data_IF_145208906955
#
_entry.id   IF_145208906955
#
_cell.length_a   1.000
_cell.length_b   1.000
_cell.length_c   1.000
_cell.angle_alpha   90.00
_cell.angle_beta   90.00
_cell.angle_gamma   90.00
#
_symmetry.space_group_name_H-M   'P 1'
#
loop_
_entity.id
_entity.type
_entity.pdbx_description
1 polymer ?
#
# COMPACT_ATOMS: atom_id res chain seq x y z
N UNK A 1 60.42 40.06 -32.44
CA UNK A 1 59.54 40.48 -31.95
C UNK A 1 58.00 40.34 -32.44
N UNK A 2 57.87 39.26 -31.67
CA UNK A 2 56.67 38.92 -32.16
C UNK A 2 55.95 37.68 -30.72
N UNK A 3 54.80 37.64 -29.97
CA UNK A 3 54.65 37.09 -29.50
C UNK A 3 53.41 36.08 -30.01
N UNK A 4 53.70 34.44 -29.39
CA UNK A 4 52.68 34.12 -30.28
C UNK A 4 51.07 33.92 -29.20
N UNK A 5 49.75 33.79 -30.18
CA UNK A 5 48.43 34.08 -29.32
C UNK A 5 48.40 32.43 -28.47
N UNK A 6 47.55 32.78 -27.48
CA UNK A 6 47.03 32.27 -26.59
C UNK A 6 45.74 31.40 -27.66
N UNK A 7 45.81 30.01 -27.48
CA UNK A 7 44.78 29.46 -27.56
C UNK A 7 43.50 28.90 -26.87
N UNK A 8 42.69 29.33 -26.82
CA UNK A 8 41.61 29.05 -25.42
C UNK A 8 41.08 28.00 -26.60
N UNK A 9 41.15 26.65 -25.35
CA UNK A 9 40.11 25.60 -25.05
C UNK A 9 38.84 25.58 -24.41
N UNK A 10 37.80 25.79 -25.46
CA UNK A 10 36.53 25.90 -24.64
C UNK A 10 36.38 24.63 -24.48
N UNK A 11 36.59 24.21 -23.31
CA UNK A 11 35.82 22.60 -22.78
C UNK A 11 33.97 23.24 -22.80
N UNK A 12 33.64 22.01 -23.45
CA UNK A 12 32.00 22.38 -24.16
C UNK A 12 32.00 21.24 -22.67
N UNK A 13 31.47 21.59 -21.99
CA UNK A 13 30.48 20.81 -20.88
C UNK A 13 29.07 21.00 -20.74
N UNK A 14 28.29 19.69 -21.25
CA UNK A 14 27.44 18.90 -21.64
C UNK A 14 26.74 19.19 -20.31
N UNK A 15 26.10 19.77 -20.15
CA UNK A 15 24.86 19.85 -18.90
C UNK A 15 23.54 18.94 -19.28
N UNK A 16 24.30 17.72 -18.57
CA UNK A 16 23.02 16.43 -18.35
C UNK A 16 21.87 16.96 -17.43
N UNK A 17 20.79 17.60 -18.32
CA UNK A 17 19.78 18.07 -17.35
C UNK A 17 18.65 16.82 -17.19
N UNK A 18 19.16 16.28 -15.72
CA UNK A 18 18.50 15.08 -15.04
C UNK A 18 16.76 16.33 -15.35
N UNK A 19 15.95 15.56 -15.79
CA UNK A 19 14.47 15.84 -15.71
C UNK A 19 13.95 15.20 -14.11
N UNK A 20 14.27 15.87 -13.27
CA UNK A 20 13.53 15.40 -11.74
C UNK A 20 12.12 15.75 -12.45
N UNK A 21 11.29 14.99 -12.91
CA UNK A 21 9.88 15.24 -12.42
C UNK A 21 9.70 15.16 -10.85
N UNK A 22 10.06 16.69 -10.43
CA UNK A 22 9.11 16.87 -9.68
C UNK A 22 7.69 16.96 -8.58
N UNK A 23 7.36 15.50 -8.37
CA UNK A 23 6.29 15.33 -7.88
C UNK A 23 6.36 15.97 -6.58
N UNK A 24 5.03 17.06 -6.69
CA UNK A 24 5.09 17.89 -5.74
C UNK A 24 4.64 17.45 -4.35
N UNK A 25 5.20 18.07 -3.80
CA UNK A 25 6.05 18.02 -1.82
C UNK A 25 4.69 17.65 -1.73
N UNK A 26 4.79 16.65 -1.24
CA UNK A 26 3.47 15.84 -0.19
C UNK A 26 3.33 15.65 0.91
N UNK A 27 2.67 16.74 1.23
CA UNK A 27 2.10 17.33 2.39
C UNK A 27 1.40 15.98 3.20
N UNK A 28 1.33 14.85 2.86
CA UNK A 28 0.23 13.92 3.83
C UNK A 28 1.16 13.45 4.80
N UNK A 29 0.49 13.66 5.93
CA UNK A 29 0.71 12.58 6.88
C UNK A 29 1.59 11.35 6.68
N UNK A 30 2.67 10.63 7.81
CA UNK A 30 2.69 9.80 7.44
C UNK A 30 2.07 8.45 7.42
N UNK A 31 1.02 8.17 8.02
CA UNK A 31 -0.18 7.73 7.85
C UNK A 31 -1.26 7.51 6.99
N UNK A 32 -1.05 8.35 5.80
CA UNK A 32 -1.66 8.59 4.94
C UNK A 32 -1.00 8.06 3.67
N UNK A 33 0.30 8.05 3.32
CA UNK A 33 1.29 7.73 2.52
C UNK A 33 1.37 6.12 2.52
N UNK A 34 1.27 5.14 1.54
CA UNK A 34 1.50 3.97 1.57
C UNK A 34 3.36 3.39 2.05
N UNK A 35 3.54 1.98 2.28
CA UNK A 35 4.36 2.04 2.91
C UNK A 35 5.69 2.36 2.08
N UNK A 36 6.77 2.29 2.48
CA UNK A 36 8.19 1.91 1.29
C UNK A 36 8.21 1.03 0.49
N UNK A 37 8.61 0.72 -0.85
CA UNK A 37 8.49 -0.32 -1.67
C UNK A 37 7.20 -0.23 -2.45
N UNK A 38 6.36 0.91 -2.34
CA UNK A 38 5.02 1.24 -3.76
C UNK A 38 5.52 2.65 -3.59
N UNK A 39 5.12 2.50 -5.44
CA UNK A 39 5.70 3.90 -6.02
C UNK A 39 4.20 4.49 -6.63
N UNK A 40 4.12 5.57 -6.93
CA UNK A 40 2.44 6.29 -7.73
C UNK A 40 3.17 5.79 -9.13
N UNK A 41 1.82 5.27 -9.60
CA UNK A 41 1.48 4.95 -10.55
C UNK A 41 0.75 5.84 -11.53
N UNK A 42 -0.38 6.21 -11.19
CA UNK A 42 -1.10 6.86 -11.82
C UNK A 42 -2.50 8.08 -10.64
N UNK A 43 -2.27 9.66 -11.61
CA UNK A 43 -2.34 10.63 -11.02
C UNK A 43 -3.73 10.57 -11.68
N UNK A 44 -4.81 10.64 -10.88
CA UNK A 44 -6.12 11.08 -11.73
C UNK A 44 -6.80 12.27 -10.95
N UNK A 45 -8.07 13.12 -11.15
CA UNK A 45 -8.45 13.57 -10.68
C UNK A 45 -10.08 13.45 -11.14
N UNK A 46 -10.99 13.79 -9.64
CA UNK A 46 -12.35 13.36 -9.81
C UNK A 46 -13.55 14.51 -11.00
N UNK A 47 -14.07 14.42 -11.59
CA UNK A 47 -15.25 15.60 -12.05
C UNK A 47 -16.60 14.81 -11.95
N UNK A 48 -17.68 15.55 -11.12
CA UNK A 48 -18.87 15.29 -11.04
C UNK A 48 -19.23 14.33 -9.97
N UNK A 49 -17.86 14.50 -8.47
CA UNK A 49 -17.87 13.66 -7.77
C UNK A 49 -19.25 14.24 -6.91
N UNK A 50 -19.75 12.84 -6.15
CA UNK A 50 -20.47 13.60 -5.12
C UNK A 50 -20.46 12.81 -3.73
N UNK A 51 -21.03 13.26 -2.86
CA UNK A 51 -21.20 11.71 -1.16
C UNK A 51 -22.64 12.05 -1.84
N UNK A 52 -23.16 10.81 -1.03
CA UNK A 52 -24.67 10.60 -0.88
C UNK A 52 -24.98 10.32 0.10
N UNK A 53 -25.91 11.34 1.39
CA UNK A 53 -25.98 11.02 2.32
C UNK A 53 -27.34 10.94 2.49
N UNK A 54 -28.39 10.08 3.27
CA UNK A 54 -29.35 9.72 3.96
C UNK A 54 -29.85 10.41 5.32
N UNK A 55 -30.96 11.88 5.77
CA UNK A 55 -31.36 11.90 6.80
C UNK A 55 -31.94 10.72 7.64
N UNK A 56 -31.18 10.05 8.85
CA UNK A 56 -31.81 9.18 9.46
C UNK A 56 -32.30 9.77 11.04
N UNK A 57 -33.00 10.13 11.63
CA UNK A 57 -33.81 10.56 12.83
C UNK A 57 -32.59 11.95 13.23
N UNK A 58 -32.77 13.03 12.48
CA UNK A 58 -32.45 14.06 12.16
C UNK A 58 -31.06 14.36 12.29
N UNK A 59 -30.60 13.17 11.70
CA UNK A 59 -28.83 13.28 11.49
C UNK A 59 -28.26 12.77 9.80
N UNK A 60 -27.52 13.34 9.28
CA UNK A 60 -27.38 12.93 7.86
C UNK A 60 -26.26 11.75 8.06
N UNK A 61 -26.52 10.84 7.36
CA UNK A 61 -25.99 8.79 7.31
C UNK A 61 -24.84 8.95 5.81
N UNK A 62 -24.07 9.15 5.78
CA UNK A 62 -23.43 8.95 4.63
C UNK A 62 -23.49 7.02 3.87
N UNK A 63 -23.62 6.77 2.73
CA UNK A 63 -24.37 5.93 1.70
C UNK A 63 -23.39 5.49 1.03
N UNK A 64 -22.64 6.34 0.40
CA UNK A 64 -21.42 6.12 -0.93
C UNK A 64 -21.26 7.46 -1.52
N UNK A 65 -20.83 7.25 -1.98
CA UNK A 65 -19.97 8.20 -3.26
C UNK A 65 -19.66 7.59 -4.57
N UNK A 66 -19.62 8.85 -5.53
CA UNK A 66 -19.29 8.38 -6.62
C UNK A 66 -18.22 9.92 -7.34
N UNK A 67 -17.71 9.55 -8.48
CA UNK A 67 -16.78 10.25 -9.30
C UNK A 67 -16.64 9.54 -10.19
N UNK A 68 -16.72 10.61 -11.28
CA UNK A 68 -15.71 10.40 -12.71
C UNK A 68 -14.20 10.69 -12.71
N UNK A 69 -13.22 9.72 -12.80
CA UNK A 69 -12.42 10.30 -12.97
C UNK A 69 -11.16 10.51 -14.48
N UNK A 70 -10.52 11.31 -14.17
CA UNK A 70 -10.12 12.23 -14.87
C UNK A 70 -8.56 11.90 -15.39
N UNK A 71 -7.71 11.71 -15.92
CA UNK A 71 -5.83 11.48 -16.22
C UNK A 71 -5.48 13.12 -16.00
N UNK A 72 -4.66 13.60 -15.07
CA UNK A 72 -4.16 14.81 -14.97
C UNK A 72 -3.92 15.08 -16.00
N UNK A 73 -2.51 14.38 -16.80
CA UNK A 73 -1.83 15.33 -17.65
C UNK A 73 -2.89 15.45 -19.21
N UNK A 74 -3.54 14.15 -19.61
CA UNK A 74 -4.37 14.59 -20.71
C UNK A 74 -5.37 14.61 -21.00
N UNK A 75 -6.69 14.55 -19.45
CA UNK A 75 -7.36 15.29 -19.31
C UNK A 75 -8.40 14.30 -20.04
N UNK A 76 -7.84 12.95 -20.25
CA UNK A 76 -8.97 11.92 -20.51
C UNK A 76 -10.06 11.19 -19.66
N UNK A 77 -10.54 10.95 -20.16
CA UNK A 77 -11.55 9.92 -19.06
C UNK A 77 -10.63 8.97 -18.57
N UNK A 78 -10.18 8.27 -17.46
CA UNK A 78 -9.96 7.54 -17.23
C UNK A 78 -10.28 5.96 -16.17
N UNK A 79 -11.94 6.80 -16.42
CA UNK A 79 -13.14 5.90 -15.56
C UNK A 79 -13.84 6.53 -14.41
N UNK A 80 -14.32 5.77 -12.90
CA UNK A 80 -14.72 6.09 -11.89
C UNK A 80 -14.15 5.20 -10.85
N UNK A 81 -14.88 6.22 -9.62
CA UNK A 81 -14.26 5.24 -8.18
C UNK A 81 -16.05 5.69 -7.69
N UNK A 82 -16.40 4.45 -7.18
CA UNK A 82 -17.39 4.50 -6.36
C UNK A 82 -17.24 3.99 -4.77
N UNK A 83 -18.31 4.52 -3.49
CA UNK A 83 -17.96 3.85 -2.55
C UNK A 83 -19.39 3.01 -2.11
N UNK A 84 -19.33 2.26 -1.42
CA UNK A 84 -20.56 1.83 -0.45
C UNK A 84 -20.11 1.35 0.89
N UNK A 85 -21.32 0.89 1.76
CA UNK A 85 -20.93 0.33 3.16
C UNK A 85 -21.80 -1.12 3.10
N UNK A 86 -20.68 -1.68 3.25
CA UNK A 86 -21.37 -3.26 3.30
C UNK A 86 -21.05 -3.28 5.55
N UNK A 87 -20.79 -4.67 6.04
CA UNK A 87 -21.27 -5.24 7.20
C UNK A 87 -19.48 -5.10 7.89
N UNK A 88 -18.40 -4.77 6.98
CA UNK A 88 -17.33 -4.15 7.24
C UNK A 88 -16.45 -3.03 6.77
N UNK A 89 -17.62 -2.15 7.32
CA UNK A 89 -17.19 -0.42 7.12
C UNK A 89 -17.12 -0.17 5.22
N UNK A 90 -16.83 0.97 4.72
CA UNK A 90 -16.74 1.53 3.45
C UNK A 90 -15.90 0.88 3.03
N UNK A 91 -16.60 0.15 1.60
CA UNK A 91 -15.54 -0.61 0.42
C UNK A 91 -15.57 1.17 -0.83
N UNK A 92 -14.48 0.97 -1.30
CA UNK A 92 -14.12 1.66 -2.17
C UNK A 92 -14.17 0.89 -3.38
N UNK A 93 -14.67 1.15 -4.81
CA UNK A 93 -13.89 0.21 -5.87
C UNK A 93 -14.35 1.44 -7.18
N UNK A 94 -12.57 1.28 -7.48
CA UNK A 94 -12.04 1.73 -8.66
C UNK A 94 -12.42 1.31 -10.41
N UNK A 95 -13.39 1.64 -10.91
CA UNK A 95 -13.43 1.13 -12.57
C UNK A 95 -12.23 1.83 -13.25
N UNK A 96 -10.95 1.28 -13.90
CA UNK A 96 -9.67 2.13 -14.59
C UNK A 96 -10.31 1.52 -15.69
N UNK A 97 -10.52 2.72 -17.00
CA UNK A 97 -10.54 2.49 -18.49
C UNK A 97 -8.69 1.73 -19.01
N UNK A 98 -9.29 0.39 -20.02
CA UNK A 98 -7.69 -0.34 -20.08
C UNK A 98 -7.63 0.70 -21.25
N UNK A 99 -6.14 0.58 -21.64
CA UNK A 99 -5.35 0.73 -22.94
C UNK A 99 -5.90 -0.32 -23.90
N UNK A 100 -5.67 0.69 -25.41
CA UNK A 100 -6.14 -0.80 -26.61
C UNK A 100 -4.91 -1.60 -26.28
N UNK A 101 -3.86 -1.70 -25.61
CA UNK A 101 -3.03 -2.88 -25.85
C UNK A 101 -3.54 -4.24 -24.40
N UNK A 102 -3.57 -2.93 -23.71
CA UNK A 102 -4.00 -4.11 -21.99
C UNK A 102 -5.91 -4.83 -22.30
N UNK A 103 -6.61 -4.05 -23.03
CA UNK A 103 -8.24 -4.83 -23.66
C UNK A 103 -8.03 -5.53 -24.50
N UNK A 104 -6.56 -5.56 -25.58
CA UNK A 104 -6.54 -6.96 -26.55
C UNK A 104 -5.79 -8.00 -25.64
N UNK A 105 -4.97 -7.79 -24.90
CA UNK A 105 -4.83 -8.58 -23.93
C UNK A 105 -5.20 -9.61 -23.23
N UNK A 106 -6.62 -8.28 -22.53
CA UNK A 106 -6.90 -9.00 -21.25
C UNK A 106 -8.53 -9.71 -21.98
N UNK A 107 -8.68 -8.88 -22.62
CA UNK A 107 -10.04 -9.21 -23.49
C UNK A 107 -11.17 -8.30 -22.53
N UNK A 108 -10.93 -7.28 -21.98
CA UNK A 108 -11.62 -6.18 -21.22
C UNK A 108 -11.34 -4.75 -21.43
N UNK A 109 -12.26 -4.07 -21.86
CA UNK A 109 -12.05 -2.90 -21.95
C UNK A 109 -11.88 -1.92 -20.57
N UNK A 110 -12.05 -2.38 -19.57
CA UNK A 110 -12.00 -2.09 -17.90
C UNK A 110 -11.38 -3.17 -17.53
N UNK A 111 -10.69 -2.69 -16.38
CA UNK A 111 -10.09 -3.56 -14.94
C UNK A 111 -10.65 -2.23 -13.54
N UNK A 112 -10.98 -3.59 -12.71
CA UNK A 112 -11.63 -3.03 -11.00
C UNK A 112 -10.77 -2.95 -10.39
N UNK A 113 -9.97 -2.61 -9.31
CA UNK A 113 -9.65 -2.81 -8.14
C UNK A 113 -10.83 -2.25 -6.90
N UNK A 114 -10.76 -2.85 -6.00
CA UNK A 114 -11.63 -2.20 -4.29
C UNK A 114 -11.06 -2.28 -3.65
N UNK A 115 -11.05 -1.47 -2.64
CA UNK A 115 -10.32 -1.54 -1.58
C UNK A 115 -10.77 -0.67 -0.11
N UNK A 116 -9.92 -0.40 0.82
CA UNK A 116 -10.89 -0.47 2.29
C UNK A 116 -9.85 0.89 2.90
N UNK A 117 -10.44 1.68 3.62
CA UNK A 117 -9.16 2.41 3.93
C UNK A 117 -8.53 1.83 5.48
N UNK A 118 -7.59 2.03 4.82
CA UNK A 118 -6.59 2.51 6.72
C UNK A 118 -6.23 3.47 7.42
N UNK A 119 -6.01 4.14 6.37
CA UNK A 119 -6.27 5.53 7.39
C UNK A 119 -7.16 6.60 6.65
N UNK A 120 -7.24 7.95 8.15
CA UNK A 120 -7.86 9.10 7.69
C UNK A 120 -7.09 10.15 7.97
N UNK A 121 -7.48 11.67 7.59
CA UNK A 121 -7.18 12.60 7.99
C UNK A 121 -8.11 13.72 7.83
N UNK A 122 -9.03 14.16 8.97
CA UNK A 122 -10.38 15.15 9.01
C UNK A 122 -9.43 16.84 9.58
N UNK A 123 -8.13 16.52 9.44
CA UNK A 123 -7.74 18.59 9.38
C UNK A 123 -8.41 19.23 8.61
N UNK A 124 -8.66 18.99 7.53
CA UNK A 124 -10.15 20.25 6.87
C UNK A 124 -11.88 19.28 7.34
N UNK A 125 -12.34 19.91 8.22
CA UNK A 125 -13.51 19.85 8.68
C UNK A 125 -14.98 20.63 7.22
N UNK A 126 -14.49 20.99 6.45
CA UNK A 126 -15.24 21.65 5.54
C UNK A 126 -15.21 20.27 4.08
N UNK A 127 -14.67 19.41 4.40
CA UNK A 127 -13.79 18.55 3.32
C UNK A 127 -14.22 17.12 3.69
N UNK A 128 -14.06 16.44 2.40
CA UNK A 128 -14.38 14.69 2.65
C UNK A 128 -12.80 14.70 3.28
N UNK A 129 -12.46 13.29 4.03
CA UNK A 129 -11.44 13.24 4.89
C UNK A 129 -10.48 12.69 3.61
N UNK A 130 -8.94 13.27 3.65
CA UNK A 130 -8.19 12.72 3.00
C UNK A 130 -8.15 10.89 3.59
N UNK A 131 -7.86 10.45 2.56
CA UNK A 131 -7.39 8.46 3.02
C UNK A 131 -6.40 8.30 2.47
N UNK A 132 -5.85 7.12 2.81
CA UNK A 132 -5.30 5.71 2.25
C UNK A 132 -6.04 4.36 2.55
N UNK A 133 -5.99 3.88 0.97
CA UNK A 133 -7.12 2.60 0.85
C UNK A 133 -6.48 1.61 0.45
N UNK A 134 -6.25 0.54 0.82
CA UNK A 134 -5.61 -0.56 0.64
C UNK A 134 -6.16 -1.34 -0.45
N UNK A 135 -5.62 -2.40 -1.08
CA UNK A 135 -6.17 -2.93 -2.09
C UNK A 135 -6.69 -4.35 -1.68
N UNK A 136 -7.72 -4.57 -1.68
CA UNK A 136 -8.73 -5.75 -1.03
C UNK A 136 -8.91 -6.88 -2.23
N UNK A 137 -9.19 -6.48 -3.20
CA UNK A 137 -9.54 -7.12 -4.40
C UNK A 137 -9.55 -6.57 -5.80
N UNK A 138 -8.87 -7.38 -6.78
CA UNK A 138 -8.74 -6.74 -8.14
C UNK A 138 -9.89 -7.70 -9.00
N UNK A 139 -10.51 -7.23 -10.30
CA UNK A 139 -11.05 -7.73 -12.03
C UNK A 139 -10.92 -7.48 -12.63
N UNK A 140 -10.72 -8.24 -13.47
CA UNK A 140 -10.08 -8.56 -14.76
C UNK A 140 -8.76 -7.76 -14.71
N UNK A 141 -7.73 -8.25 -15.92
CA UNK A 141 -6.28 -7.64 -16.27
C UNK A 141 -6.31 -6.03 -16.80
N UNK A 142 -5.48 -4.92 -16.59
CA UNK A 142 -5.29 -4.00 -16.97
C UNK A 142 -4.75 -3.11 -15.89
N UNK A 143 -5.33 -1.64 -16.38
CA UNK A 143 -4.89 -0.70 -15.72
C UNK A 143 -4.82 -1.02 -13.99
N UNK A 144 -5.54 -1.36 -13.48
CA UNK A 144 -6.27 -1.49 -12.01
C UNK A 144 -5.56 -3.33 -11.19
N UNK A 145 -4.58 -3.66 -12.51
CA UNK A 145 -4.54 -5.53 -11.88
C UNK A 145 -3.18 -5.47 -10.77
N UNK A 146 -2.53 -4.55 -10.66
CA UNK A 146 -1.33 -4.21 -10.50
C UNK A 146 -1.31 -3.07 -9.08
N UNK A 147 -2.49 -2.44 -8.66
CA UNK A 147 -2.40 -1.22 -7.57
C UNK A 147 -3.21 -2.12 -6.51
N UNK A 148 -2.09 -1.49 -5.68
CA UNK A 148 -1.71 -1.92 -4.38
C UNK A 148 -2.20 -0.80 -3.19
N UNK A 149 -1.96 0.49 -3.51
CA UNK A 149 -2.68 0.73 -2.69
C UNK A 149 -3.62 2.49 -3.16
N UNK A 150 -4.50 3.31 -2.54
CA UNK A 150 -5.22 4.37 -3.44
C UNK A 150 -5.12 5.33 -2.24
N UNK A 151 -4.43 6.62 -2.37
CA UNK A 151 -4.52 7.64 -1.68
C UNK A 151 -5.64 8.58 -2.10
N UNK A 152 -6.57 9.48 -1.34
CA UNK A 152 -7.53 10.30 -1.84
C UNK A 152 -6.51 11.54 -1.16
N UNK A 153 -6.75 12.78 -1.72
CA UNK A 153 -5.92 13.71 -1.14
C UNK A 153 -6.44 15.18 -2.03
N UNK A 154 -5.84 16.22 -1.43
CA UNK A 154 -6.55 17.26 -2.06
C UNK A 154 -8.12 17.80 -2.50
N UNK A 155 -8.74 17.52 -0.99
CA UNK A 155 -9.90 17.22 -1.18
C UNK A 155 -10.64 18.41 -1.03
N UNK A 156 -12.06 18.90 -1.31
CA UNK A 156 -12.63 19.87 -1.08
C UNK A 156 -14.23 19.17 -1.11
N UNK A 157 -14.91 19.73 -0.29
CA UNK A 157 -16.54 19.39 -0.44
C UNK A 157 -17.24 17.96 -0.10
N UNK A 158 -18.11 17.84 -0.07
CA UNK A 158 -18.56 16.27 0.70
C UNK A 158 -19.02 16.24 1.65
N UNK A 159 -18.73 16.72 2.54
CA UNK A 159 -19.47 17.36 3.86
C UNK A 159 -20.75 17.25 3.94
N UNK A 160 -21.07 16.55 5.28
CA UNK A 160 -22.48 16.09 5.60
C UNK A 160 -23.43 17.35 4.99
N UNK A 161 -24.31 18.29 4.62
CA UNK A 161 -25.36 19.31 5.09
C UNK A 161 -25.81 19.85 6.78
N UNK A 162 -25.78 20.93 7.03
CA UNK A 162 -25.96 21.09 8.40
C UNK A 162 -27.09 20.07 9.35
N UNK A 163 -26.70 19.42 10.45
CA UNK A 163 -27.88 18.48 10.81
C UNK A 163 -29.72 19.00 11.09
N UNK A 164 -29.80 20.67 11.02
CA UNK A 164 -30.74 21.05 10.84
C UNK A 164 -31.71 20.96 9.91
N UNK A 165 -31.24 20.31 8.55
CA UNK A 165 -31.29 20.14 7.38
C UNK A 165 -32.32 18.96 7.24
N UNK A 166 -31.84 18.32 8.19
CA UNK A 166 -32.11 16.98 8.19
C UNK A 166 -33.40 16.41 8.64
N UNK A 167 -34.78 17.31 8.02
CA UNK A 167 -35.93 16.98 8.66
C UNK A 167 -36.69 15.81 8.58
N UNK A 168 -36.42 14.78 6.73
CA UNK A 168 -37.51 14.13 6.55
C UNK A 168 -36.63 13.03 6.14
N UNK A 169 -37.17 12.00 7.25
CA UNK A 169 -36.18 10.52 7.04
C UNK A 169 -36.50 9.98 6.06
N UNK A 170 -35.64 9.15 5.37
CA UNK A 170 -34.84 8.70 4.45
C UNK A 170 -34.70 9.67 3.38
N UNK A 171 -34.89 11.00 3.32
CA UNK A 171 -34.42 11.73 2.50
C UNK A 171 -33.32 11.66 1.88
N UNK A 172 -32.66 12.10 0.91
CA UNK A 172 -31.02 11.91 0.42
C UNK A 172 -31.16 12.96 -0.28
N UNK A 173 -29.79 12.87 -0.38
CA UNK A 173 -29.01 14.13 -0.72
C UNK A 173 -27.56 13.64 -1.21
N UNK A 174 -27.17 14.27 -2.07
CA UNK A 174 -25.95 14.59 -3.35
C UNK A 174 -25.51 15.66 -2.80
N UNK A 175 -24.01 15.67 -2.21
CA UNK A 175 -23.26 16.82 -1.67
C UNK A 175 -21.92 16.83 -2.42
N UNK A 176 -21.58 17.78 -3.43
CA UNK A 176 -20.37 17.61 -4.34
C UNK A 176 -19.04 17.69 -3.59
N UNK A 177 -18.11 16.83 -4.47
CA UNK A 177 -16.88 17.03 -4.05
C UNK A 177 -16.33 16.45 -4.92
N UNK A 178 -14.71 17.31 -4.84
CA UNK A 178 -13.77 17.26 -5.61
C UNK A 178 -12.55 16.73 -4.58
N UNK A 179 -11.68 15.59 -5.61
CA UNK A 179 -10.63 15.30 -5.17
C UNK A 179 -9.44 14.75 -5.76
N UNK A 180 -8.21 14.47 -6.02
CA UNK A 180 -6.82 13.56 -6.43
C UNK A 180 -7.10 12.24 -5.80
N UNK A 181 -7.04 11.40 -7.00
CA UNK A 181 -6.23 9.84 -5.90
C UNK A 181 -5.13 9.53 -6.92
N UNK A 182 -3.85 9.60 -5.75
CA UNK A 182 -2.86 8.63 -6.58
C UNK A 182 -2.59 7.03 -6.05
N UNK A 183 -2.80 6.41 -7.84
CA UNK A 183 -2.94 5.04 -7.67
C UNK A 183 -1.85 4.14 -7.46
N UNK A 184 -1.10 3.27 -6.49
CA UNK A 184 -0.05 3.04 -6.38
C UNK A 184 0.24 1.91 -6.33
N UNK A 185 1.71 1.35 -6.98
CA UNK A 185 2.07 -0.09 -7.14
C UNK A 185 3.00 -0.44 -6.34
N UNK A 186 2.86 -1.80 -5.87
CA UNK A 186 3.71 -2.18 -4.98
C UNK A 186 4.95 -2.35 -6.18
N UNK A 187 6.07 -1.97 -5.78
CA UNK A 187 7.79 -2.06 -6.08
C UNK A 187 7.99 -3.56 -6.52
N UNK A 188 8.87 -3.33 -7.82
CA UNK A 188 9.18 -4.85 -7.96
C UNK A 188 10.34 -5.24 -7.69
N UNK A 189 11.22 -4.35 -6.61
CA UNK A 189 12.51 -4.32 -6.25
C UNK A 189 12.44 -3.95 -4.61
N UNK A 190 13.00 -4.41 -3.59
CA UNK A 190 12.87 -4.08 -2.27
C UNK A 190 13.20 -2.58 -2.02
N UNK A 191 12.83 -1.61 -1.82
CA UNK A 191 12.90 -0.67 -1.09
C UNK A 191 14.45 -0.41 -0.33
N UNK A 192 15.31 0.49 -0.71
CA UNK A 192 16.60 1.26 -0.20
C UNK A 192 16.21 0.66 1.57
N UNK A 193 17.25 -0.11 2.08
CA UNK A 193 17.15 -0.45 3.07
C UNK A 193 18.65 0.18 4.36
N UNK A 194 18.64 0.43 5.45
CA UNK A 194 19.42 0.54 6.48
C UNK A 194 21.02 -0.40 5.82
N UNK A 195 22.55 -0.25 6.25
CA UNK A 195 22.91 -0.76 5.61
C UNK A 195 23.40 -2.01 6.67
N UNK A 196 22.79 -1.91 7.77
CA UNK A 196 22.81 -3.36 8.92
C UNK A 196 22.00 -4.44 8.14
N UNK A 197 20.74 -4.16 7.55
CA UNK A 197 20.12 -4.92 6.41
C UNK A 197 20.53 -5.30 5.23
N UNK A 198 21.00 -4.82 4.91
CA UNK A 198 22.07 -4.31 3.40
C UNK A 198 22.16 -6.16 3.08
N UNK A 199 21.77 -7.30 2.13
CA UNK A 199 22.26 -8.50 1.73
C UNK A 199 23.36 -8.28 1.14
N UNK A 200 24.22 -8.68 1.01
CA UNK A 200 25.81 -8.87 0.48
C UNK A 200 25.77 -9.41 -0.80
N UNK A 201 25.95 -9.08 -1.79
CA UNK A 201 25.55 -9.47 -3.31
C UNK A 201 24.42 -9.98 -3.43
N UNK A 202 23.36 -10.18 -2.79
CA UNK A 202 22.31 -10.49 -2.88
C UNK A 202 21.44 -10.29 -4.28
N UNK A 203 21.10 -10.85 -5.13
CA UNK A 203 20.15 -11.16 -6.22
C UNK A 203 18.83 -11.14 -5.58
N UNK A 204 17.84 -9.97 -5.44
CA UNK A 204 16.24 -10.20 -5.69
C UNK A 204 16.28 -11.37 -6.53
N UNK A 205 15.04 -11.92 -5.90
CA UNK A 205 14.70 -13.10 -7.02
C UNK A 205 12.86 -12.98 -7.02
N UNK A 206 12.37 -12.73 -6.03
CA UNK A 206 10.42 -12.12 -5.27
C UNK A 206 10.08 -11.65 -4.67
N UNK A 207 9.36 -10.74 -4.32
CA UNK A 207 8.78 -9.98 -3.21
C UNK A 207 7.25 -10.54 -2.85
N UNK A 208 6.84 -10.50 -1.91
CA UNK A 208 5.67 -11.45 -1.54
C UNK A 208 4.77 -10.32 0.01
N UNK A 209 3.91 -9.25 -0.72
CA UNK A 209 3.36 -8.87 -0.05
C UNK A 209 2.48 -10.33 1.36
N UNK A 210 2.69 -9.50 2.41
CA UNK A 210 2.46 -10.39 3.42
C UNK A 210 1.22 -9.39 4.37
N UNK A 211 -0.22 -10.00 4.91
CA UNK A 211 -1.31 -9.35 5.49
C UNK A 211 -1.45 -10.21 6.85
N UNK A 212 -1.36 -9.91 8.08
CA UNK A 212 -1.98 -10.53 8.75
C UNK A 212 -1.65 -9.87 10.25
N UNK A 213 -0.97 -10.06 11.47
CA UNK A 213 -0.95 -10.18 12.43
C UNK A 213 0.16 -10.87 13.77
N UNK A 214 0.50 -10.23 14.01
CA UNK A 214 1.30 -10.15 15.30
C UNK A 214 0.39 -10.56 17.26
N UNK A 215 0.60 -11.85 17.45
CA UNK A 215 0.25 -11.73 18.69
C UNK A 215 0.90 -11.89 19.97
N UNK A 216 0.26 -10.43 20.59
CA UNK A 216 0.89 -10.18 21.97
C UNK A 216 0.11 -10.75 23.23
N UNK A 217 0.98 -11.32 24.16
CA UNK A 217 0.59 -11.74 25.68
C UNK A 217 0.93 -10.35 26.77
N UNK A 218 0.47 -10.19 27.08
CA UNK A 218 0.50 -9.20 28.50
C UNK A 218 1.12 -10.54 29.70
N UNK A 219 2.28 -10.18 30.03
CA UNK A 219 3.17 -10.43 30.98
C UNK A 219 2.90 -10.06 32.42
N UNK A 220 2.02 -8.97 32.50
CA UNK A 220 2.12 -8.31 34.01
C UNK A 220 3.06 -6.72 33.58
N UNK A 221 3.40 -6.78 33.27
CA UNK A 221 4.55 -5.40 32.92
C UNK A 221 4.24 -4.84 31.60
N UNK A 222 4.58 -5.88 31.02
CA UNK A 222 4.45 -5.04 29.21
C UNK A 222 4.04 -6.28 28.29
N UNK A 223 3.25 -6.10 27.10
CA UNK A 223 3.21 -6.83 25.98
C UNK A 223 4.18 -7.54 25.66
N UNK A 224 4.17 -8.64 25.57
CA UNK A 224 5.03 -9.88 24.69
C UNK A 224 4.69 -10.12 23.33
N UNK A 225 5.26 -10.38 22.49
CA UNK A 225 5.23 -10.69 21.02
C UNK A 225 5.55 -12.75 21.48
N UNK A 226 4.41 -13.17 21.08
CA UNK A 226 4.35 -14.83 21.24
C UNK A 226 4.07 -15.97 20.09
N UNK A 227 3.50 -15.40 18.69
CA UNK A 227 2.80 -15.62 17.40
C UNK A 227 3.16 -14.48 16.30
N UNK A 228 3.52 -14.65 15.50
CA UNK A 228 3.08 -13.92 14.06
C UNK A 228 2.47 -14.82 13.01
N UNK A 229 1.30 -14.38 12.04
CA UNK A 229 0.50 -14.94 11.15
C UNK A 229 0.60 -13.94 10.01
N UNK A 230 0.92 -14.97 8.63
CA UNK A 230 0.06 -13.74 7.89
C UNK A 230 -0.11 -14.39 6.22
N UNK A 231 -1.09 -14.28 5.54
CA UNK A 231 -1.17 -14.39 4.36
C UNK A 231 -0.17 -13.80 3.20
N UNK A 232 -0.05 -14.97 2.25
CA UNK A 232 0.97 -13.66 1.25
C UNK A 232 0.43 -13.98 0.10
N UNK A 233 0.49 -12.72 -1.14
CA UNK A 233 -0.07 -12.45 -2.15
C UNK A 233 1.24 -11.97 -2.97
N UNK A 234 1.23 -11.66 -4.00
CA UNK A 234 1.78 -11.17 -4.82
C UNK A 234 1.92 -9.41 -4.72
N UNK A 235 0.69 -9.00 -4.35
CA UNK A 235 0.09 -8.04 -4.23
C UNK A 235 -1.07 -7.69 -3.22
N UNK A 236 -1.15 -6.89 -2.52
CA UNK A 236 -2.59 -6.52 -1.78
C UNK A 236 -3.83 -6.80 -2.57
N UNK A 237 -4.28 -7.62 -2.37
CA UNK A 237 -6.14 -7.54 -2.62
C UNK A 237 -6.07 -8.90 -4.18
N UNK A 238 -5.01 -9.52 -4.33
CA UNK A 238 -4.81 -10.85 -4.77
C UNK A 238 -5.55 -12.32 -4.22
N UNK A 239 -5.52 -12.85 -4.82
CA UNK A 239 -5.35 -14.63 -4.13
C UNK A 239 -4.50 -14.66 -3.39
N UNK A 240 -4.90 -15.40 -2.06
CA UNK A 240 -3.42 -15.83 -1.04
C UNK A 240 -2.26 -16.63 -1.87
N UNK A 241 -1.25 -17.18 -1.96
CA UNK A 241 -0.64 -18.03 -2.53
C UNK A 241 0.53 -18.65 -1.62
N UNK A 242 0.42 -18.47 -0.50
CA UNK A 242 0.75 -18.79 0.72
C UNK A 242 0.68 -18.42 1.97
N UNK A 243 1.52 -18.35 3.15
CA UNK A 243 1.15 -18.28 4.18
C UNK A 243 2.59 -18.51 5.31
N UNK A 244 2.51 -16.96 5.98
CA UNK A 244 3.83 -16.94 6.90
C UNK A 244 3.51 -17.08 8.32
N UNK A 245 4.59 -17.71 9.45
CA UNK A 245 4.39 -17.97 10.38
C UNK A 245 5.34 -18.39 11.38
N UNK A 246 5.38 -18.19 12.30
CA UNK A 246 6.94 -18.23 13.64
C UNK A 246 6.81 -19.73 14.02
N UNK A 247 7.51 -20.59 13.95
CA UNK A 247 7.67 -21.95 14.17
C UNK A 247 8.91 -22.12 15.17
N UNK A 248 8.47 -22.48 16.40
CA UNK A 248 9.94 -22.18 17.29
C UNK A 248 10.61 -21.04 17.55
N UNK A 249 11.61 -20.88 16.91
CA UNK A 249 12.60 -19.89 16.84
C UNK A 249 13.20 -19.11 15.69
N UNK A 250 12.31 -19.92 14.78
CA UNK A 250 12.24 -19.95 13.00
C UNK A 250 11.17 -18.84 12.42
N UNK A 251 11.57 -18.15 11.14
CA UNK A 251 10.56 -17.61 10.47
C UNK A 251 10.21 -18.56 9.80
N UNK A 252 8.70 -18.48 8.92
CA UNK A 252 8.48 -19.88 7.73
C UNK A 252 7.42 -19.39 6.75
N UNK A 253 8.07 -19.89 5.70
CA UNK A 253 7.14 -19.26 4.51
C UNK A 253 6.81 -20.49 3.74
N UNK A 254 5.22 -20.62 3.52
CA UNK A 254 4.86 -21.56 2.92
C UNK A 254 3.90 -21.14 1.97
N UNK A 255 4.79 -21.45 0.78
CA UNK A 255 4.44 -20.85 -0.42
C UNK A 255 3.14 -22.06 -1.32
N UNK A 256 2.00 -21.71 -1.94
CA UNK A 256 1.46 -23.38 -1.96
C UNK A 256 1.49 -23.45 -3.80
N UNK A 257 1.98 -22.54 -4.70
CA UNK A 257 1.88 -22.49 -5.78
C UNK A 257 3.42 -22.22 -6.35
N UNK A 258 3.92 -22.96 -7.51
CA UNK A 258 3.07 -23.94 -8.28
C UNK A 258 3.10 -25.23 -7.61
N UNK A 259 4.16 -25.81 -6.47
CA UNK A 259 4.39 -26.96 -6.34
C UNK A 259 4.52 -27.34 -4.67
N UNK A 260 3.75 -26.17 -3.69
CA UNK A 260 4.56 -26.64 -2.36
C UNK A 260 5.60 -26.36 -1.93
N UNK A 261 6.30 -24.97 -1.52
CA UNK A 261 7.58 -24.76 -1.27
C UNK A 261 7.78 -24.33 0.11
N UNK A 262 8.72 -24.19 1.04
CA UNK A 262 8.83 -23.75 2.68
C UNK A 262 10.21 -23.63 2.54
N UNK A 263 10.32 -21.91 3.58
CA UNK A 263 11.46 -21.50 3.72
C UNK A 263 11.51 -21.39 4.80
N UNK A 264 12.76 -21.47 5.68
CA UNK A 264 12.88 -21.54 6.95
C UNK A 264 14.10 -20.10 7.24
N UNK A 265 14.11 -19.04 8.08
CA UNK A 265 14.96 -18.38 8.36
C UNK A 265 15.41 -18.09 9.74
N UNK A 266 16.39 -17.66 10.20
CA UNK A 266 16.69 -17.02 11.57
C UNK A 266 16.81 -15.65 11.65
N UNK A 267 17.05 -15.03 12.21
CA UNK A 267 17.42 -13.41 12.75
C UNK A 267 18.87 -13.13 12.17
N UNK A 268 19.43 -12.57 10.63
CA UNK A 268 20.75 -12.47 10.90
C UNK A 268 21.12 -11.18 11.76
N UNK A 269 20.53 -9.83 11.87
CA UNK A 269 20.87 -9.22 11.78
C UNK A 269 19.88 -8.00 13.26
N UNK A 270 20.48 -7.40 13.85
CA UNK A 270 19.25 -6.82 14.86
C UNK A 270 18.11 -5.75 14.02
N UNK A 271 16.97 -6.03 14.46
CA UNK A 271 15.79 -5.15 13.78
C UNK A 271 15.77 -3.81 13.60
N UNK A 272 15.60 -2.98 12.58
CA UNK A 272 16.08 -1.49 12.66
C UNK A 272 14.75 -1.14 12.48
N UNK A 273 14.02 -0.03 13.41
CA UNK A 273 12.90 0.80 13.17
C UNK A 273 13.02 2.27 12.08
N UNK A 274 12.64 1.64 10.80
CA UNK A 274 12.28 2.46 9.78
C UNK A 274 10.93 3.52 9.46
N UNK A 275 10.05 3.06 9.93
CA UNK A 275 8.85 3.84 10.14
C UNK A 275 8.20 3.95 11.19
N UNK A 276 8.01 4.79 11.89
CA UNK A 276 7.19 5.20 13.67
C UNK A 276 6.02 3.79 13.73
N UNK A 277 5.81 3.38 14.71
CA UNK A 277 4.24 2.74 14.84
C UNK A 277 4.28 1.90 14.68
N UNK A 278 5.47 1.08 13.59
CA UNK A 278 5.31 -0.03 12.62
C UNK A 278 6.57 -1.24 13.05
N UNK A 279 6.10 -2.20 12.70
CA UNK A 279 7.04 -3.42 12.96
C UNK A 279 8.60 -3.04 12.32
N UNK A 280 9.77 -3.43 13.11
CA UNK A 280 10.90 -3.11 12.95
C UNK A 280 11.18 -3.82 11.10
N UNK A 281 11.75 -3.49 10.70
CA UNK A 281 12.46 -4.12 9.18
C UNK A 281 13.84 -4.90 10.16
N UNK A 282 13.65 -6.23 9.30
CA UNK A 282 14.98 -7.73 9.84
C UNK A 282 15.55 -7.90 8.15
N UNK A 283 16.51 -8.40 8.61
CA UNK A 283 17.33 -9.04 7.73
C UNK A 283 17.36 -11.08 8.22
N UNK A 284 16.84 -11.91 7.70
CA UNK A 284 16.85 -13.05 8.03
C UNK A 284 17.91 -14.26 7.20
N UNK A 285 18.81 -15.07 8.07
CA UNK A 285 19.64 -16.02 7.19
C UNK A 285 18.61 -17.25 6.88
N UNK A 286 18.44 -17.54 6.02
CA UNK A 286 17.79 -18.96 5.49
C UNK A 286 18.66 -19.72 5.99
N UNK A 287 17.68 -20.98 6.80
CA UNK A 287 18.42 -21.81 7.71
C UNK A 287 17.96 -23.23 6.76
N UNK A 288 16.69 -23.34 6.22
CA UNK A 288 16.32 -24.80 5.49
C UNK A 288 14.90 -24.60 4.43
N UNK A 289 14.86 -24.98 3.80
CA UNK A 289 14.25 -25.25 2.64
C UNK A 289 13.38 -26.80 2.13
N UNK A 290 12.24 -26.66 2.19
CA UNK A 290 11.46 -27.55 1.89
C UNK A 290 10.56 -28.27 0.39
N UNK A 291 10.28 -29.19 0.15
CA UNK A 291 9.52 -29.01 -0.57
C UNK A 291 10.13 -29.33 -2.59
N UNK A 292 9.43 -29.06 -3.08
CA UNK A 292 9.87 -29.24 -4.59
C UNK A 292 10.58 -27.93 -5.40
N UNK A 293 11.80 -28.71 -5.42
CA UNK A 293 13.06 -27.39 -6.10
C UNK A 293 12.41 -26.36 -6.99
N UNK A 294 11.83 -25.30 -6.83
CA UNK A 294 11.61 -24.19 -7.68
C UNK A 294 12.52 -24.01 -8.13
N UNK A 295 12.67 -23.04 -9.50
CA UNK A 295 13.38 -22.24 -10.02
C UNK A 295 14.08 -21.42 -9.77
N UNK A 296 13.36 -20.77 -7.96
CA UNK A 296 13.48 -19.27 -7.91
C UNK A 296 14.79 -19.77 -6.23
N UNK A 297 15.08 -20.88 -6.09
CA UNK A 297 15.85 -20.95 -5.39
C UNK A 297 17.24 -21.95 -5.48
N UNK A 298 18.08 -21.96 -4.35
CA UNK A 298 17.76 -21.94 -3.22
C UNK A 298 18.20 -20.17 -3.05
N UNK A 299 17.88 -20.18 -1.50
CA UNK A 299 17.79 -18.56 -1.02
C UNK A 299 18.68 -18.83 0.22
N UNK A 300 19.38 -17.32 0.51
CA UNK A 300 20.11 -17.31 1.09
C UNK A 300 19.68 -16.61 2.10
N UNK A 301 18.89 -15.27 2.03
CA UNK A 301 18.04 -14.45 2.69
C UNK A 301 16.82 -13.59 2.81
N UNK A 302 16.23 -13.66 3.38
CA UNK A 302 14.92 -13.26 3.53
C UNK A 302 14.85 -11.46 4.37
N UNK A 303 14.45 -10.63 3.43
CA UNK A 303 14.36 -9.43 4.17
C UNK A 303 12.80 -8.90 4.45
N UNK A 304 12.59 -8.67 5.86
CA UNK A 304 11.02 -8.34 5.99
C UNK A 304 10.97 -6.32 5.80
N UNK A 305 10.36 -6.04 4.84
CA UNK A 305 10.74 -4.62 4.39
C UNK A 305 9.30 -4.03 4.89
N UNK A 306 8.97 -2.59 4.25
CA UNK A 306 7.55 -2.16 4.13
C UNK A 306 6.52 -2.46 4.63
N UNK A 307 7.33 -2.00 6.33
CA UNK A 307 6.49 -3.25 7.03
C UNK A 307 4.99 -1.69 7.38
N UNK A 308 3.63 -2.22 7.74
CA UNK A 308 3.00 -1.44 8.21
C UNK A 308 1.84 -2.21 9.91
N UNK A 309 2.15 -1.28 10.71
CA UNK A 309 1.58 -2.27 12.29
C UNK A 309 2.32 -2.78 13.22
N UNK A 310 1.59 -3.86 13.26
CA UNK A 310 2.35 -5.06 14.33
C UNK A 310 2.88 -5.14 15.52
N UNK A 311 2.99 -3.36 16.03
CA UNK A 311 3.16 -2.80 16.89
C UNK A 311 2.06 -3.41 18.30
N UNK A 312 2.94 -3.49 19.49
CA UNK A 312 2.03 -4.01 20.58
C UNK A 312 0.92 -2.39 20.96
N UNK A 313 -0.19 -3.43 21.84
CA UNK A 313 -1.33 -2.01 22.60
C UNK A 313 -0.85 -1.27 23.30
N UNK A 314 -1.32 -0.05 23.16
CA UNK A 314 -0.50 1.02 24.79
C UNK A 314 -1.30 0.79 25.74
N UNK A 315 -2.55 -0.04 25.77
CA UNK A 315 -3.51 -0.44 26.64
C UNK A 315 -3.13 -1.13 27.86
N UNK A 316 -3.66 -0.27 28.71
CA UNK A 316 -3.43 -1.39 30.32
C UNK A 316 -3.89 -2.24 30.29
N UNK A 317 -3.00 -3.57 30.60
CA UNK A 317 -3.99 -5.18 30.73
C UNK A 317 -3.53 -5.77 31.95
N UNK A 318 -4.08 -6.80 31.95
CA UNK A 318 -3.98 -7.60 33.35
C UNK A 318 -3.15 -8.45 32.51
N UNK A 319 -1.64 -9.64 33.64
CA UNK A 319 -1.58 -10.83 33.31
C UNK A 319 -2.54 -11.89 32.26
N UNK A 320 -1.87 -12.14 31.05
CA UNK A 320 -2.35 -13.23 30.50
C UNK A 320 -3.26 -13.16 29.66
N UNK A 321 -3.63 -11.25 29.57
CA UNK A 321 -4.46 -10.64 28.24
C UNK A 321 -3.50 -11.07 26.98
N UNK A 322 -4.61 -11.15 26.11
CA UNK A 322 -4.23 -11.80 24.86
C UNK A 322 -4.66 -10.24 23.82
N UNK A 323 -3.57 -10.11 22.51
CA UNK A 323 -4.47 -8.74 21.71
C UNK A 323 -3.70 -9.54 20.53
N UNK A 324 -4.46 -8.98 19.34
CA UNK A 324 -3.95 -8.84 18.04
C UNK A 324 -4.07 -7.76 17.47
N UNK A 325 -2.69 -7.71 16.90
CA UNK A 325 -2.48 -6.10 15.91
C UNK A 325 -2.02 -6.54 14.63
N UNK A 326 -2.39 -5.83 13.94
CA UNK A 326 -2.66 -6.08 12.54
C UNK A 326 -1.38 -5.86 11.87
N UNK A 327 -1.40 -6.43 11.14
CA UNK A 327 0.21 -6.07 10.39
C UNK A 327 0.32 -6.07 8.80
N UNK A 328 0.98 -5.39 8.13
CA UNK A 328 1.27 -5.67 6.49
C UNK A 328 3.12 -5.71 6.71
N UNK A 329 3.37 -6.42 5.57
CA UNK A 329 4.86 -6.14 5.07
C UNK A 329 5.02 -6.51 3.78
N UNK A 330 6.32 -6.67 3.17
CA UNK A 330 7.15 -7.33 1.91
C UNK A 330 8.11 -7.99 2.48
N UNK A 331 8.11 -9.24 2.47
CA UNK A 331 8.76 -9.84 2.33
C UNK A 331 10.01 -10.33 0.96
N UNK A 332 11.03 -9.95 0.70
CA UNK A 332 11.80 -10.02 -0.30
C UNK A 332 13.21 -11.31 0.25
N UNK A 333 12.91 -12.07 -1.15
CA UNK A 333 13.93 -13.42 -0.81
C UNK A 333 14.92 -13.31 -1.62
N UNK A 334 16.39 -13.36 -1.48
CA UNK A 334 17.20 -13.46 -2.33
C UNK A 334 18.25 -14.60 -2.23
N UNK A 335 19.03 -14.79 -3.17
CA UNK A 335 19.92 -15.83 -3.90
C UNK A 335 21.32 -14.80 -3.79
N UNK A 336 22.71 -15.59 -3.54
CA UNK A 336 23.83 -15.07 -3.70
C UNK A 336 24.30 -14.90 -5.18
#
# INVERSE_FOLDING_TARGET
MAVPMKGASVLCFSLLLTAHMAFAQYNASEALTPPLGNSPNVVVYTRDGYQLYSCLKGTWSLKGSYAMLMYEDSKAEAGNVTSRFDGNGELFTWTLLNSLGDAAESGFSASMVSGRPLAWDYSNRNSLAMQLVESTSHQNHGAAATVSYIQRYSTSGGSPPPAKSCMVDNSVVKVPYSAKYCLWTQDTRPASVPRSLAVPNGRVVEGFFAKGHVTFKHNGSAWEEVAKYAKLYNIPGTDAIGEYYVYGDEDCWNIYNPNGWMVYAKRASKPVEVVRNCMPWTLLSVTNEKGVPVMLGPFNFVQTTSTRGGIPPTTKASKGAMAYSAYSAIYWFYTE
#
